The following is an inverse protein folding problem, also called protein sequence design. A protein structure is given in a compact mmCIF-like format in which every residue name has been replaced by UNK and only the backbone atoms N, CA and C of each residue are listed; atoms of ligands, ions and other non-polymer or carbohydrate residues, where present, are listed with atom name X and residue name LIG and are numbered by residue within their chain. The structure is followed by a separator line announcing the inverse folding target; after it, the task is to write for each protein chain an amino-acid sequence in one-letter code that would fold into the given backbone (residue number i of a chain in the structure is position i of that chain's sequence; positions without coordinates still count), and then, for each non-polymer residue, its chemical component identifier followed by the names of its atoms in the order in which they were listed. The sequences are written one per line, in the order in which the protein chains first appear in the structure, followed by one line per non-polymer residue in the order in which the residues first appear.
data_IF_748567667045
#
_entry.id   IF_748567667045
#
_cell.length_a   1.000
_cell.length_b   1.000
_cell.length_c   1.000
_cell.angle_alpha   90.00
_cell.angle_beta   90.00
_cell.angle_gamma   90.00
#
_symmetry.space_group_name_H-M   'P 1'
#
loop_
_entity.id
_entity.type
_entity.pdbx_description
1 polymer ?
#
# COMPACT_ATOMS: atom_id res chain seq x y z
N UNK A 1 -0.24 30.49 -13.89
CA UNK A 1 -1.31 29.84 -15.38
C UNK A 1 -1.03 30.71 -16.43
N UNK A 2 0.19 31.46 -16.91
CA UNK A 2 0.56 31.27 -18.23
C UNK A 2 1.34 30.70 -19.33
N UNK A 3 1.71 31.08 -20.41
CA UNK A 3 1.79 29.69 -21.24
C UNK A 3 1.65 28.53 -21.15
N UNK A 4 0.46 27.93 -21.06
CA UNK A 4 -0.11 26.78 -21.28
C UNK A 4 -0.36 26.14 -19.58
N UNK A 5 0.20 26.84 -18.48
CA UNK A 5 0.17 25.95 -17.69
C UNK A 5 1.86 25.46 -17.14
N UNK A 6 2.28 25.80 -15.79
CA UNK A 6 3.35 25.35 -15.20
C UNK A 6 3.49 24.97 -14.09
N UNK A 7 2.65 23.88 -13.85
CA UNK A 7 2.58 23.29 -12.41
C UNK A 7 3.57 21.90 -12.27
N UNK A 8 4.14 22.08 -11.22
CA UNK A 8 5.09 21.02 -10.94
C UNK A 8 6.10 21.20 -11.53
N UNK A 9 7.00 22.25 -12.04
CA UNK A 9 7.75 22.16 -13.23
C UNK A 9 9.06 22.45 -12.60
N UNK A 10 9.19 22.72 -10.73
CA UNK A 10 10.77 23.24 -10.23
C UNK A 10 10.95 21.46 -10.04
N UNK A 11 12.89 21.64 -10.25
CA UNK A 11 13.56 20.53 -9.52
C UNK A 11 12.89 19.39 -8.27
N UNK A 12 12.41 20.32 -7.11
CA UNK A 12 12.02 19.56 -6.19
C UNK A 12 10.50 18.88 -6.43
N UNK A 13 9.86 20.03 -7.60
CA UNK A 13 8.22 18.95 -8.04
C UNK A 13 8.78 17.58 -8.52
N UNK A 14 9.69 17.53 -9.32
CA UNK A 14 10.22 16.16 -9.71
C UNK A 14 10.66 15.11 -8.83
N UNK A 15 11.20 15.61 -7.70
CA UNK A 15 11.82 14.59 -6.34
C UNK A 15 10.52 14.07 -5.66
N UNK A 16 9.60 15.42 -5.57
CA UNK A 16 8.01 15.01 -4.69
C UNK A 16 7.59 13.49 -6.16
N UNK A 17 7.21 13.67 -7.12
CA UNK A 17 6.79 13.02 -8.01
C UNK A 17 7.87 11.68 -8.18
N UNK A 18 9.14 11.54 -7.80
CA UNK A 18 9.90 10.60 -7.93
C UNK A 18 9.56 9.78 -6.50
N UNK A 19 9.35 10.39 -5.67
CA UNK A 19 9.33 9.04 -4.26
C UNK A 19 7.83 8.59 -4.25
N UNK A 20 6.72 8.62 -5.26
CA UNK A 20 5.84 7.87 -5.52
C UNK A 20 5.84 6.60 -6.31
N UNK A 21 7.06 6.59 -7.47
CA UNK A 21 7.63 5.57 -7.95
C UNK A 21 8.48 5.04 -7.51
N UNK A 22 9.47 5.72 -6.52
CA UNK A 22 10.52 5.00 -5.89
C UNK A 22 9.29 3.78 -4.45
N UNK A 23 8.47 4.71 -4.00
CA UNK A 23 7.31 3.64 -2.99
C UNK A 23 7.05 2.59 -3.71
N UNK A 24 6.31 2.43 -4.80
CA UNK A 24 5.55 1.56 -5.75
C UNK A 24 7.21 0.67 -6.09
N UNK A 25 7.59 1.48 -6.65
CA UNK A 25 9.14 0.08 -7.43
C UNK A 25 9.64 -0.97 -5.62
N UNK A 26 9.83 -0.09 -4.85
CA UNK A 26 10.07 -0.93 -3.88
C UNK A 26 9.21 -1.83 -3.03
N UNK A 27 7.63 -1.69 -2.95
CA UNK A 27 6.58 -1.99 -2.98
C UNK A 27 6.37 -3.84 -3.76
N UNK A 28 6.18 -3.78 -5.21
CA UNK A 28 6.80 -4.64 -5.92
C UNK A 28 7.74 -5.46 -5.84
N UNK A 29 8.83 -5.03 -5.46
CA UNK A 29 10.16 -6.28 -5.06
C UNK A 29 9.95 -6.55 -3.61
N UNK A 30 9.29 -5.83 -2.61
CA UNK A 30 8.99 -6.66 -1.44
C UNK A 30 7.89 -7.37 -1.46
N UNK A 31 6.55 -6.86 -2.22
CA UNK A 31 5.82 -8.15 -2.34
C UNK A 31 6.13 -9.28 -2.88
N UNK A 32 7.16 -9.03 -4.10
CA UNK A 32 7.40 -10.53 -4.41
C UNK A 32 8.53 -11.02 -3.57
N UNK A 33 9.24 -10.58 -2.91
CA UNK A 33 10.25 -11.19 -1.93
C UNK A 33 9.62 -12.30 -0.94
N UNK A 34 8.62 -11.18 -0.65
CA UNK A 34 7.52 -11.88 0.94
C UNK A 34 6.62 -13.03 0.23
N UNK A 35 6.02 -12.83 -1.08
CA UNK A 35 5.11 -14.14 -1.51
C UNK A 35 5.80 -15.44 -1.62
N UNK A 36 7.11 -15.18 -2.36
CA UNK A 36 8.52 -16.23 -2.92
C UNK A 36 8.29 -16.92 -1.14
N UNK A 37 8.73 -16.17 -0.49
CA UNK A 37 9.42 -17.01 0.75
C UNK A 37 8.36 -17.58 1.91
N UNK A 38 7.43 -16.82 1.68
CA UNK A 38 5.81 -17.67 2.43
C UNK A 38 5.93 -18.48 2.30
N UNK A 39 5.72 -19.14 0.89
CA UNK A 39 5.34 -20.12 0.24
C UNK A 39 6.39 -21.19 -0.03
N UNK A 40 7.63 -20.63 0.30
CA UNK A 40 9.02 -21.75 0.67
C UNK A 40 8.46 -22.53 2.30
N UNK A 41 8.07 -21.13 2.65
CA UNK A 41 8.45 -21.71 4.13
C UNK A 41 6.91 -22.51 4.68
N UNK A 42 5.78 -22.56 3.86
CA UNK A 42 4.78 -23.31 4.17
C UNK A 42 4.76 -24.54 2.97
N UNK A 43 6.13 -25.23 2.52
CA UNK A 43 6.07 -26.25 1.82
C UNK A 43 5.20 -26.23 0.40
N UNK A 44 4.75 -25.06 -0.55
CA UNK A 44 3.66 -25.01 -1.06
C UNK A 44 3.77 -24.15 -2.16
N UNK A 45 5.23 -24.73 -3.03
CA UNK A 45 6.12 -23.59 -3.99
C UNK A 45 5.06 -23.59 -5.06
N UNK A 46 4.78 -24.62 -5.43
CA UNK A 46 3.76 -24.46 -6.67
C UNK A 46 2.39 -23.41 -6.47
N UNK A 47 2.03 -22.76 -5.60
CA UNK A 47 0.67 -21.92 -5.31
C UNK A 47 1.26 -20.73 -6.29
N UNK A 48 2.90 -20.30 -5.61
CA UNK A 48 3.63 -18.90 -6.33
C UNK A 48 3.98 -19.24 -7.82
N UNK A 49 4.46 -20.45 -8.21
CA UNK A 49 4.64 -20.56 -9.60
C UNK A 49 3.53 -20.48 -10.42
N UNK A 50 2.54 -21.02 -9.86
CA UNK A 50 0.81 -20.90 -10.61
C UNK A 50 0.48 -19.48 -10.52
N UNK A 51 0.20 -19.04 -9.43
CA UNK A 51 -1.00 -17.81 -9.06
C UNK A 51 -0.29 -16.43 -9.24
N UNK A 52 0.94 -16.69 -9.40
CA UNK A 52 1.99 -15.45 -9.38
C UNK A 52 2.42 -14.69 -11.36
N UNK A 53 1.51 -15.49 -12.05
CA UNK A 53 1.50 -15.17 -13.64
C UNK A 53 0.34 -13.96 -13.86
N UNK A 54 -0.93 -14.04 -13.54
CA UNK A 54 -1.33 -13.12 -13.25
C UNK A 54 -2.02 -12.34 -11.76
N UNK A 55 -2.34 -11.21 -12.23
CA UNK A 55 -2.45 -10.08 -11.61
C UNK A 55 -3.46 -10.78 -10.11
N UNK A 56 -4.77 -11.38 -10.48
CA UNK A 56 -5.44 -12.16 -9.56
C UNK A 56 -5.13 -12.65 -8.21
N UNK A 57 -4.49 -13.81 -8.68
CA UNK A 57 -3.41 -14.42 -7.97
C UNK A 57 -2.95 -13.62 -6.60
N UNK A 58 -2.36 -12.62 -7.41
CA UNK A 58 -1.19 -11.50 -6.30
C UNK A 58 -2.14 -11.00 -5.37
N UNK A 59 -3.96 -10.59 -5.78
CA UNK A 59 -4.68 -10.31 -4.54
C UNK A 59 -5.12 -11.17 -3.85
N UNK A 60 -5.65 -12.30 -4.32
CA UNK A 60 -6.27 -13.56 -3.85
C UNK A 60 -5.48 -14.52 -3.07
N UNK A 61 -4.30 -14.81 -3.17
CA UNK A 61 -3.88 -16.02 -2.85
C UNK A 61 -2.78 -15.48 -2.00
N UNK A 62 -2.17 -13.98 -2.51
CA UNK A 62 -1.03 -13.19 -1.37
C UNK A 62 -2.03 -12.14 -0.60
N UNK A 63 -2.43 -11.05 -0.85
CA UNK A 63 -2.99 -10.26 -0.23
C UNK A 63 -4.22 -10.16 0.57
N UNK A 64 -5.23 -11.24 0.11
CA UNK A 64 -6.33 -11.81 0.73
C UNK A 64 -6.00 -12.42 2.00
N UNK A 65 -5.54 -13.75 1.26
CA UNK A 65 -5.42 -14.51 2.34
C UNK A 65 -4.15 -14.67 3.87
N UNK A 66 -3.00 -14.38 3.18
CA UNK A 66 -2.46 -13.91 4.30
C UNK A 66 -2.51 -12.55 5.28
N UNK A 67 -3.68 -12.03 4.94
CA UNK A 67 -4.52 -10.84 5.96
C UNK A 67 -4.95 -11.35 6.84
N UNK A 68 -5.50 -12.72 6.98
CA UNK A 68 -6.78 -13.36 7.57
C UNK A 68 -6.36 -12.86 8.95
N UNK A 69 -5.26 -13.30 9.10
CA UNK A 69 -4.79 -13.61 11.10
C UNK A 69 -4.51 -12.04 11.25
N UNK A 70 -4.02 -11.09 10.78
CA UNK A 70 -3.75 -9.95 10.62
C UNK A 70 -5.57 -9.47 11.22
N UNK A 71 -6.06 -9.43 10.52
CA UNK A 71 -7.55 -8.21 10.82
C UNK A 71 -8.28 -9.32 11.91
N UNK A 72 -7.81 -10.17 12.12
CA UNK A 72 -8.39 -10.89 13.39
C UNK A 72 -7.58 -10.58 14.43
N UNK A 73 -6.46 -10.22 14.57
CA UNK A 73 -5.78 -9.37 16.09
C UNK A 73 -6.93 -9.40 16.88
N UNK A 74 -7.85 -8.42 16.35
CA UNK A 74 -9.14 -8.17 17.72
C UNK A 74 -10.02 -8.65 16.57
N UNK A 75 -11.18 -8.94 17.56
CA UNK A 75 -12.82 -8.85 17.34
C UNK A 75 -13.86 -9.02 18.15
N UNK A 76 -15.00 -9.28 17.66
CA UNK A 76 -15.70 -9.03 19.01
C UNK A 76 -16.03 -10.03 19.52
N UNK A 77 -15.13 -11.18 19.87
CA UNK A 77 -15.14 -12.10 20.51
C UNK A 77 -13.85 -12.14 21.30
N UNK A 78 -12.98 -11.27 21.15
CA UNK A 78 -11.63 -11.20 21.88
C UNK A 78 -10.51 -10.76 21.17
N UNK A 79 -9.22 -10.50 21.86
CA UNK A 79 -7.95 -9.88 21.08
C UNK A 79 -7.03 -11.53 21.25
N UNK A 80 -5.89 -10.70 20.58
CA UNK A 80 -4.62 -11.49 20.83
C UNK A 80 -3.72 -10.87 20.82
N UNK A 81 -2.51 -11.41 20.69
CA UNK A 81 -1.20 -10.17 19.99
C UNK A 81 -0.53 -9.30 19.25
N UNK A 82 -1.55 -10.17 18.16
CA UNK A 82 -1.51 -9.40 16.66
C UNK A 82 -2.53 -8.07 16.97
N UNK A 83 -3.03 -7.78 17.78
CA UNK A 83 -4.21 -6.57 17.77
C UNK A 83 -3.38 -5.53 17.07
N UNK A 84 -1.74 -5.35 18.36
CA UNK A 84 -1.52 -3.69 17.84
C UNK A 84 -0.92 -3.84 16.27
N UNK A 85 -0.58 -5.02 15.66
CA UNK A 85 -0.49 -5.06 14.08
C UNK A 85 -1.67 -4.53 13.64
N UNK A 86 -2.80 -5.34 13.93
CA UNK A 86 -4.41 -4.93 13.34
C UNK A 86 -4.41 -3.28 12.98
N UNK A 87 -4.24 -2.62 14.75
CA UNK A 87 -5.00 -1.38 14.50
C UNK A 87 -3.60 -0.34 13.79
N UNK A 88 -2.04 -0.85 13.84
CA UNK A 88 -1.26 -0.05 12.64
C UNK A 88 -1.64 -0.33 11.39
N UNK A 89 -1.86 -1.42 11.09
CA UNK A 89 -2.49 -1.34 10.00
C UNK A 89 -3.79 -0.49 9.12
N UNK A 90 -4.92 -0.70 10.15
CA UNK A 90 -5.81 0.70 9.86
C UNK A 90 -5.48 2.06 9.96
N UNK A 91 -4.52 2.44 10.66
CA UNK A 91 -3.70 3.66 11.38
C UNK A 91 -2.66 3.80 10.01
N UNK A 92 -2.58 3.16 9.01
CA UNK A 92 -1.46 3.19 8.23
C UNK A 92 -2.80 3.63 6.84
N UNK A 93 -3.83 2.85 7.16
CA UNK A 93 -4.69 3.49 5.52
C UNK A 93 -5.64 4.88 6.01
N UNK A 94 -5.68 5.18 6.88
CA UNK A 94 -6.04 6.58 7.74
C UNK A 94 -5.14 7.74 7.07
N UNK A 95 -3.99 6.95 7.85
CA UNK A 95 -2.66 8.19 7.17
C UNK A 95 -2.70 8.36 5.92
N UNK A 96 -2.74 6.85 4.93
CA UNK A 96 -2.70 7.26 3.70
C UNK A 96 -3.83 7.78 3.08
N UNK A 97 -4.81 7.29 3.10
CA UNK A 97 -6.25 8.49 2.95
C UNK A 97 -6.22 9.61 2.76
N UNK A 98 -5.89 9.99 4.32
CA UNK A 98 -5.41 11.39 4.78
C UNK A 98 -4.28 12.49 3.74
N UNK A 99 -3.37 11.57 3.18
CA UNK A 99 -2.33 12.05 2.57
C UNK A 99 -3.35 12.79 1.15
N UNK A 100 -3.81 11.90 0.22
CA UNK A 100 -4.64 12.21 -0.68
C UNK A 100 -5.65 13.44 -0.37
N UNK A 101 -6.32 14.23 0.79
CA UNK A 101 -6.05 15.31 0.79
C UNK A 101 -5.78 16.55 0.19
N UNK A 102 -4.70 16.19 0.88
CA UNK A 102 -3.59 17.52 0.72
C UNK A 102 -2.81 17.07 -1.08
N UNK A 103 -2.89 15.91 -1.52
CA UNK A 103 -2.18 15.89 -2.66
C UNK A 103 -3.23 16.26 -3.78
N UNK A 104 -4.89 15.80 -3.72
CA UNK A 104 -5.72 16.19 -4.68
C UNK A 104 -6.55 17.82 -4.60
N UNK A 105 -6.79 18.21 -3.39
CA UNK A 105 -7.22 19.60 -3.06
C UNK A 105 -6.43 20.25 -3.02
N UNK A 106 -6.37 21.72 -4.01
CA UNK A 106 -5.33 22.50 -3.89
C UNK A 106 -5.69 23.83 -2.39
N UNK A 107 -4.75 24.34 -2.61
CA UNK A 107 -4.52 25.87 -1.82
C UNK A 107 -5.69 26.99 -2.05
N UNK A 108 -5.99 26.95 -2.88
CA UNK A 108 -7.70 27.88 -3.24
C UNK A 108 -8.61 27.84 -2.25
N UNK A 109 -9.15 26.76 -2.25
CA UNK A 109 -10.09 26.09 -1.47
C UNK A 109 -10.27 26.04 -0.19
N UNK A 110 -8.90 25.93 0.22
CA UNK A 110 -9.12 25.88 1.79
C UNK A 110 -8.44 27.52 2.59
N UNK A 111 -8.33 28.04 1.32
CA UNK A 111 -7.64 29.55 1.71
C UNK A 111 -9.37 30.17 1.57
N UNK A 112 -10.28 29.78 1.15
CA UNK A 112 -11.87 30.67 1.45
C UNK A 112 -12.50 29.76 2.25
N UNK A 113 -11.97 28.77 2.96
CA UNK A 113 -12.97 28.40 4.21
C UNK A 113 -12.79 29.37 5.35
#
# INVERSE_FOLDING_TARGET
PGRGGTCDISAWDAFYLAVFWMLNTIGWVTFYWHWKHITLWQGNVSQFNESSTYLMGWLRDYLWLNSSQLINGYNPFGMNSLSVWAWMFLFGHLVWATGFMFLISWRGYWQEL
#
